data_IF_545600068883
#
_entry.id   IF_545600068883
#
_cell.length_a   1.000
_cell.length_b   1.000
_cell.length_c   1.000
_cell.angle_alpha   90.00
_cell.angle_beta   90.00
_cell.angle_gamma   90.00
#
_symmetry.space_group_name_H-M   'P 1'
#
loop_
_entity.id
_entity.type
_entity.pdbx_description
1 polymer ?
#
# COMPACT_ATOMS: atom_id res chain seq x y z
N UNK A 1 -21.74 6.26 -5.52
CA UNK A 1 -20.94 5.36 -6.75
C UNK A 1 -20.45 4.62 -6.33
N UNK A 2 -19.92 3.94 -7.11
CA UNK A 2 -19.07 2.64 -6.69
C UNK A 2 -18.05 2.31 -6.95
N UNK A 3 -16.55 2.11 -6.79
CA UNK A 3 -15.60 2.34 -7.40
C UNK A 3 -14.76 0.37 -7.34
N UNK A 4 -13.65 0.26 -8.21
CA UNK A 4 -13.60 -1.32 -8.22
C UNK A 4 -12.08 -1.06 -7.84
N UNK A 5 -11.47 -2.07 -7.61
CA UNK A 5 -9.84 -2.27 -7.13
C UNK A 5 -9.57 -3.85 -7.21
N UNK A 6 -8.86 -4.18 -7.74
CA UNK A 6 -7.97 -5.53 -7.96
C UNK A 6 -6.86 -4.96 -7.00
N UNK A 7 -6.68 -5.74 -5.58
CA UNK A 7 -5.64 -5.33 -4.90
C UNK A 7 -4.41 -6.67 -4.38
N UNK A 8 -3.68 -6.95 -5.70
CA UNK A 8 -3.21 -8.40 -5.13
C UNK A 8 -4.12 -9.69 -5.85
N UNK A 9 -4.36 -10.52 -4.86
CA UNK A 9 -5.08 -11.45 -4.99
C UNK A 9 -6.75 -11.26 -4.20
N UNK A 10 -7.44 -9.62 -4.16
CA UNK A 10 -8.48 -9.37 -3.32
C UNK A 10 -8.95 -8.51 -5.03
N UNK A 11 -10.56 -8.47 -5.21
CA UNK A 11 -11.69 -7.99 -5.77
C UNK A 11 -12.44 -7.44 -5.14
N UNK A 12 -12.50 -5.77 -4.95
CA UNK A 12 -12.86 -4.99 -4.18
C UNK A 12 -13.77 -4.28 -4.95
N UNK A 13 -15.16 -4.08 -4.13
CA UNK A 13 -15.70 -2.87 -4.61
C UNK A 13 -16.44 -1.90 -3.28
N UNK A 14 -15.94 -0.57 -3.37
CA UNK A 14 -16.19 0.39 -2.24
C UNK A 14 -17.43 1.54 -3.58
N UNK A 15 -18.05 1.49 -2.48
CA UNK A 15 -19.35 2.39 -2.58
C UNK A 15 -20.04 2.88 -1.18
N UNK A 16 -19.82 4.55 -1.95
CA UNK A 16 -20.54 5.50 -0.37
C UNK A 16 -21.27 6.81 -1.01
N UNK A 17 -21.93 7.09 0.16
CA UNK A 17 -22.66 8.35 -0.29
C UNK A 17 -21.55 9.87 0.56
N UNK A 18 -20.82 8.98 1.33
CA UNK A 18 -19.54 10.05 1.14
C UNK A 18 -18.50 10.39 0.35
N UNK A 19 -18.30 11.43 -0.64
CA UNK A 19 -17.60 11.61 -1.82
C UNK A 19 -16.38 12.05 -1.34
N UNK A 20 -16.01 12.18 0.11
CA UNK A 20 -14.89 12.86 0.64
C UNK A 20 -14.02 11.20 1.16
N UNK A 21 -14.93 10.33 1.66
CA UNK A 21 -13.99 9.07 2.14
C UNK A 21 -13.68 8.51 0.32
N UNK A 22 -14.88 8.61 -0.61
CA UNK A 22 -14.37 7.46 -1.72
C UNK A 22 -13.09 8.66 -2.26
N UNK A 23 -13.35 9.76 -2.14
CA UNK A 23 -11.94 10.13 -3.11
C UNK A 23 -10.32 10.18 -1.94
N UNK A 24 -10.47 9.80 -0.25
CA UNK A 24 -9.21 8.93 0.03
C UNK A 24 -8.90 8.10 0.06
N UNK A 25 -9.72 7.15 -0.45
CA UNK A 25 -9.70 5.50 -1.26
C UNK A 25 -9.06 6.10 -2.28
N UNK A 26 -9.36 6.32 -3.44
CA UNK A 26 -8.94 6.68 -4.65
C UNK A 26 -7.29 6.96 -4.29
N UNK A 27 -7.17 8.04 -3.64
CA UNK A 27 -5.71 8.39 -3.13
C UNK A 27 -4.93 7.39 -3.00
N UNK A 28 -5.24 7.09 -1.76
CA UNK A 28 -4.45 5.67 -2.03
C UNK A 28 -3.92 4.52 -2.54
N UNK A 29 -5.24 4.57 -3.13
CA UNK A 29 -5.17 2.75 -4.33
C UNK A 29 -5.94 2.69 -5.20
N UNK A 30 -5.85 4.01 -5.65
CA UNK A 30 -5.81 4.21 -7.79
C UNK A 30 -5.26 3.70 -8.24
N UNK A 31 -3.86 2.93 -7.82
CA UNK A 31 -2.99 2.05 -8.56
C UNK A 31 -3.80 0.78 -8.72
N UNK A 32 -4.66 0.60 -8.32
CA UNK A 32 -5.13 -0.67 -7.78
C UNK A 32 -7.02 -0.93 -8.86
N UNK A 33 -7.03 0.46 -9.51
CA UNK A 33 -8.06 0.66 -9.71
C UNK A 33 -8.74 -0.04 -10.74
N UNK A 34 -9.41 -1.17 -11.29
CA UNK A 34 -10.03 -1.71 -11.93
C UNK A 34 -11.32 -1.96 -13.01
N UNK A 35 -11.09 -1.97 -14.31
CA UNK A 35 -12.51 -1.87 -14.97
C UNK A 35 -13.56 -2.25 -14.55
N UNK A 36 -13.22 -3.90 -14.48
CA UNK A 36 -13.83 -5.03 -14.80
C UNK A 36 -14.59 -5.07 -13.38
N UNK A 37 -15.85 -5.59 -13.36
CA UNK A 37 -16.97 -6.20 -12.53
C UNK A 37 -17.19 -7.40 -11.76
N UNK A 38 -16.65 -8.37 -13.14
CA UNK A 38 -16.98 -10.09 -12.33
C UNK A 38 -16.32 -10.26 -11.02
N UNK A 39 -17.01 -10.86 -10.34
CA UNK A 39 -16.45 -11.89 -9.51
C UNK A 39 -15.72 -10.64 -8.12
N UNK A 40 -16.58 -9.84 -7.70
CA UNK A 40 -15.82 -9.21 -6.40
C UNK A 40 -16.10 -10.01 -5.45
N UNK A 41 -14.93 -10.12 -4.63
CA UNK A 41 -14.78 -10.94 -3.23
C UNK A 41 -15.04 -9.97 -1.72
N UNK A 42 -14.91 -8.93 -2.24
CA UNK A 42 -15.24 -7.87 -1.06
C UNK A 42 -16.17 -6.79 -1.05
N UNK A 43 -17.53 -7.03 -1.35
CA UNK A 43 -18.17 -5.50 -1.42
C UNK A 43 -18.25 -5.09 0.11
N UNK A 44 -17.77 -3.55 -0.52
CA UNK A 44 -17.71 -2.74 0.75
C UNK A 44 -19.06 -1.36 -0.15
N UNK A 45 -19.63 -1.15 1.29
CA UNK A 45 -20.28 0.34 1.42
C UNK A 45 -20.06 0.89 2.88
N UNK A 46 -20.32 2.66 2.70
CA UNK A 46 -20.07 3.15 3.59
C UNK A 46 -21.44 4.20 3.28
N UNK A 47 -22.59 3.86 4.65
CA UNK A 47 -23.96 4.56 4.00
C UNK A 47 -24.56 5.08 5.61
N UNK A 48 -24.44 6.52 5.85
CA UNK A 48 -25.51 6.67 7.27
C UNK A 48 -24.70 6.32 8.23
N UNK A 49 -23.29 6.49 8.14
CA UNK A 49 -22.55 5.96 9.04
C UNK A 49 -22.65 4.63 9.49
N UNK A 50 -22.64 3.45 8.26
CA UNK A 50 -22.74 2.33 8.71
C UNK A 50 -22.21 1.70 7.71
N UNK A 51 -20.98 1.01 8.18
CA UNK A 51 -19.91 0.38 6.90
C UNK A 51 -20.40 -1.47 6.92
N UNK A 52 -20.21 -1.83 5.91
CA UNK A 52 -20.84 -3.04 4.93
C UNK A 52 -19.50 -3.58 4.87
N UNK A 53 -19.29 -4.75 4.68
CA UNK A 53 -17.96 -5.46 4.24
C UNK A 53 -18.53 -7.00 4.03
N UNK A 54 -18.87 -7.38 3.03
CA UNK A 54 -19.94 -8.52 2.96
C UNK A 54 -21.20 -8.48 3.41
N UNK A 55 -21.16 -9.50 4.26
CA UNK A 55 -22.57 -9.85 4.95
C UNK A 55 -22.64 -9.40 6.55
N UNK A 56 -21.60 -8.07 6.50
CA UNK A 56 -20.97 -8.15 8.27
C UNK A 56 -21.81 -6.04 8.23
N UNK A 57 -22.52 -5.76 8.64
CA UNK A 57 -22.87 -4.54 8.98
C UNK A 57 -22.27 -4.07 10.37
N UNK A 58 -21.55 -2.83 10.36
CA UNK A 58 -20.72 -2.19 11.67
C UNK A 58 -21.19 -0.96 11.64
N UNK A 59 -22.08 -0.47 12.99
CA UNK A 59 -22.80 1.09 13.23
C UNK A 59 -21.32 1.64 13.35
N UNK A 60 -21.29 2.98 13.14
CA UNK A 60 -20.67 3.92 13.67
C UNK A 60 -20.49 5.41 13.81
N UNK A 61 -22.55 4.95 13.90
CA UNK A 61 -22.88 6.39 14.65
C UNK A 61 -22.16 7.01 15.38
N UNK A 62 -21.56 6.29 16.69
CA UNK A 62 -20.86 7.36 17.94
C UNK A 62 -19.92 7.06 17.82
N UNK A 63 -19.18 6.78 16.57
CA UNK A 63 -17.77 6.96 16.36
C UNK A 63 -17.27 8.72 15.99
N UNK A 64 -16.21 9.71 16.48
CA UNK A 64 -16.16 10.91 16.15
C UNK A 64 -15.59 10.90 14.45
N UNK A 65 -15.13 10.33 14.40
CA UNK A 65 -14.50 10.30 12.45
C UNK A 65 -15.27 8.88 11.58
N UNK A 66 -15.89 8.51 11.46
CA UNK A 66 -16.69 7.41 11.07
C UNK A 66 -16.37 7.03 9.59
N UNK A 67 -15.92 7.84 8.91
CA UNK A 67 -15.19 7.21 7.21
C UNK A 67 -13.57 6.98 8.03
N UNK A 68 -12.86 7.77 8.88
CA UNK A 68 -11.62 7.73 9.23
C UNK A 68 -11.59 5.71 9.95
N UNK A 69 -12.18 5.63 10.81
CA UNK A 69 -12.46 4.24 11.46
C UNK A 69 -13.24 3.58 10.30
N UNK A 70 -13.79 3.50 9.40
CA UNK A 70 -14.00 3.02 8.44
C UNK A 70 -12.73 2.46 7.46
N UNK A 71 -12.30 3.27 6.76
CA UNK A 71 -10.79 3.13 6.35
C UNK A 71 -10.03 1.99 6.73
N UNK A 72 -10.09 2.72 8.08
CA UNK A 72 -8.98 1.66 9.17
C UNK A 72 -9.40 0.51 8.90
N UNK A 73 -10.95 -0.03 8.96
CA UNK A 73 -11.33 -1.63 9.19
C UNK A 73 -11.33 -1.89 7.52
N UNK A 74 -11.55 -1.19 6.88
CA UNK A 74 -11.73 -2.11 5.30
C UNK A 74 -10.29 -2.90 5.17
N UNK A 75 -8.84 -1.54 5.45
CA UNK A 75 -7.82 -2.01 5.48
C UNK A 75 -7.30 -2.86 5.95
N UNK A 76 -7.40 -3.08 7.71
CA UNK A 76 -7.41 -4.06 7.95
C UNK A 76 -8.01 -5.67 7.44
N UNK A 77 -9.70 -5.46 7.29
CA UNK A 77 -10.07 -7.15 6.17
C UNK A 77 -8.91 -7.18 4.98
N UNK A 78 -8.82 -6.23 4.30
CA UNK A 78 -7.80 -6.32 3.18
C UNK A 78 -6.20 -6.86 3.41
N UNK A 79 -6.10 -6.73 4.73
CA UNK A 79 -4.49 -6.84 4.77
C UNK A 79 -4.87 -8.49 5.65
N UNK A 80 -5.67 -8.57 6.37
CA UNK A 80 -6.42 -9.84 6.67
C UNK A 80 -6.46 -10.94 5.44
N UNK A 81 -7.01 -10.95 4.68
CA UNK A 81 -7.00 -11.58 3.57
C UNK A 81 -5.93 -12.16 2.47
N UNK A 82 -5.40 -11.05 2.46
CA UNK A 82 -3.95 -11.27 2.15
C UNK A 82 -2.80 -11.82 2.52
N UNK A 83 -2.93 -11.69 4.00
CA UNK A 83 -2.42 -12.85 4.92
C UNK A 83 -2.44 -14.64 4.46
N UNK A 84 -3.60 -14.66 3.77
CA UNK A 84 -3.85 -15.96 3.53
C UNK A 84 -2.91 -16.49 2.35
N UNK A 85 -2.42 -15.71 1.62
CA UNK A 85 -1.30 -16.04 0.21
C UNK A 85 0.01 -15.03 0.04
N UNK A 86 -0.10 -14.19 1.30
CA UNK A 86 1.39 -13.31 1.81
C UNK A 86 1.72 -13.10 3.23
N UNK A 87 2.86 -13.01 2.77
CA UNK A 87 3.90 -12.60 4.33
C UNK A 87 3.74 -10.81 4.26
N UNK A 88 3.11 -10.33 4.78
CA UNK A 88 3.41 -8.71 4.79
C UNK A 88 4.02 -8.29 5.47
N UNK A 89 5.46 -7.96 4.83
CA UNK A 89 6.35 -7.23 5.81
C UNK A 89 6.54 -5.41 5.85
N UNK A 90 6.52 -5.00 7.19
CA UNK A 90 6.46 -3.42 7.33
C UNK A 90 7.54 -3.34 6.72
N UNK A 91 7.96 -2.63 5.28
CA UNK A 91 9.43 -2.16 4.64
C UNK A 91 8.57 -1.31 3.50
N UNK A 92 9.81 -0.40 3.01
CA UNK A 92 10.04 0.21 1.72
C UNK A 92 10.35 -0.37 0.92
N UNK A 93 10.22 -0.85 -0.69
CA UNK A 93 11.01 -1.39 -1.56
C UNK A 93 10.88 -0.33 -2.94
N UNK A 94 11.78 -0.92 -3.10
CA UNK A 94 13.44 0.11 -4.51
C UNK A 94 13.11 -0.73 -5.36
N UNK A 95 13.26 -0.71 -6.94
CA UNK A 95 13.57 -1.54 -7.36
C UNK A 95 14.67 -0.73 -8.50
N UNK A 96 15.51 -1.48 -8.55
CA UNK A 96 16.52 -0.98 -10.05
C UNK A 96 17.00 -2.01 -10.77
N UNK A 97 16.77 -1.92 -11.97
CA UNK A 97 16.95 -2.83 -13.28
C UNK A 97 16.38 -4.02 -12.79
N UNK A 98 16.28 -5.22 -12.74
CA UNK A 98 15.72 -6.61 -12.10
C UNK A 98 15.94 -6.98 -11.26
N UNK A 99 16.53 -5.91 -9.88
CA UNK A 99 16.89 -5.86 -8.63
C UNK A 99 15.99 -5.57 -7.18
N UNK A 100 15.18 -5.91 -6.28
CA UNK A 100 14.43 -5.01 -5.38
C UNK A 100 15.26 -5.24 -4.15
N UNK A 101 15.81 -3.70 -3.67
CA UNK A 101 15.69 -3.53 -2.42
C UNK A 101 14.79 -3.19 -1.73
N UNK A 102 14.61 -4.24 0.04
CA UNK A 102 14.00 -4.04 0.81
C UNK A 102 14.45 -3.43 2.04
N UNK A 103 14.12 -2.14 2.11
CA UNK A 103 14.11 -1.77 3.49
C UNK A 103 13.49 -1.31 4.75
N UNK A 104 13.92 -2.37 5.40
CA UNK A 104 13.36 -2.84 6.81
C UNK A 104 14.13 -2.41 7.95
N UNK A 105 13.05 -2.15 9.08
CA UNK A 105 13.76 -1.11 10.18
C UNK A 105 12.70 -0.50 10.95
N UNK A 106 12.78 -0.14 12.38
CA UNK A 106 11.83 0.54 13.04
C UNK A 106 10.99 1.81 12.25
N UNK A 107 10.35 1.88 12.91
CA UNK A 107 9.62 3.73 12.43
C UNK A 107 10.53 4.53 12.91
N UNK A 108 10.75 5.90 12.08
CA UNK A 108 11.52 6.98 12.13
C UNK A 108 13.43 6.74 12.11
N UNK A 109 13.75 5.24 11.77
CA UNK A 109 14.98 5.34 11.21
C UNK A 109 15.32 6.02 10.14
N UNK A 110 14.77 6.78 9.45
CA UNK A 110 14.71 7.37 7.74
C UNK A 110 14.80 6.77 6.66
N UNK A 111 14.09 5.25 6.24
CA UNK A 111 13.72 4.97 5.96
C UNK A 111 13.12 5.58 4.61
N UNK A 112 12.10 6.09 4.80
CA UNK A 112 10.96 7.04 3.92
C UNK A 112 11.92 8.44 3.38
N UNK A 113 12.97 8.81 4.29
CA UNK A 113 13.96 9.67 3.83
C UNK A 113 15.05 8.88 3.09
N UNK A 114 15.82 7.68 2.83
CA UNK A 114 16.19 6.93 2.22
C UNK A 114 15.08 6.25 1.02
N UNK A 115 14.09 6.35 1.00
CA UNK A 115 13.82 5.89 -0.32
C UNK A 115 13.41 7.26 -1.22
N UNK A 116 13.00 8.42 -0.65
CA UNK A 116 12.70 9.37 -1.41
C UNK A 116 14.32 10.13 -2.18
N UNK A 117 15.28 9.71 -1.57
CA UNK A 117 17.05 9.70 -2.18
C UNK A 117 17.03 8.90 -3.22
N UNK A 118 16.88 7.75 -2.20
CA UNK A 118 16.89 6.43 -4.17
C UNK A 118 15.95 6.83 -4.78
N UNK A 119 15.07 7.27 -5.13
CA UNK A 119 14.20 7.44 -6.26
C UNK A 119 14.42 8.52 -7.00
N UNK A 120 15.74 9.93 -6.45
CA UNK A 120 16.05 10.77 -7.07
C UNK A 120 17.15 10.25 -7.77
N UNK A 121 17.94 8.83 -7.95
CA UNK A 121 18.89 8.07 -8.04
C UNK A 121 18.61 7.06 -9.01
N UNK A 122 17.74 7.30 -10.08
CA UNK A 122 17.37 6.11 -11.28
C UNK A 122 17.16 4.87 -10.68
N UNK A 123 16.47 4.99 -9.12
CA UNK A 123 15.45 3.86 -8.90
C UNK A 123 14.29 4.09 -9.25
N UNK A 124 13.60 2.80 -9.25
CA UNK A 124 12.04 2.71 -9.41
C UNK A 124 11.45 2.53 -8.26
N UNK A 125 10.07 3.28 -7.91
CA UNK A 125 8.91 3.15 -6.84
C UNK A 125 8.52 1.53 -7.17
N UNK A 126 8.89 0.50 -6.05
CA UNK A 126 8.21 -0.64 -5.98
C UNK A 126 6.92 -0.96 -4.80
N UNK A 127 7.13 -0.28 -3.46
CA UNK A 127 5.93 -0.02 -2.91
C UNK A 127 6.70 0.51 -1.32
N UNK A 128 5.83 1.53 -0.46
CA UNK A 128 6.18 1.97 0.89
C UNK A 128 4.89 0.89 1.93
N UNK A 129 5.82 0.87 3.16
CA UNK A 129 5.28 1.04 4.06
C UNK A 129 4.61 -0.99 4.32
N UNK A 130 4.50 -1.65 3.73
CA UNK A 130 4.11 -3.43 2.84
C UNK A 130 4.86 -4.17 1.49
N UNK A 131 5.30 -4.88 1.79
CA UNK A 131 6.34 -5.48 0.94
C UNK A 131 5.78 -7.44 1.29
N UNK A 132 4.30 -7.25 0.14
CA UNK A 132 4.18 -8.94 -0.13
C UNK A 132 4.82 -9.46 -0.31
N UNK A 133 4.82 -10.86 0.17
CA UNK A 133 6.21 -11.89 0.03
C UNK A 133 5.53 -13.01 -0.34
N UNK A 134 4.78 -13.48 -1.90
CA UNK A 134 4.09 -14.24 -1.69
C UNK A 134 4.90 -15.98 -1.30
N UNK A 135 3.60 -16.70 -0.50
CA UNK A 135 4.15 -17.35 0.05
C UNK A 135 5.38 -18.82 -0.37
N UNK A 136 4.24 -19.12 -1.40
CA UNK A 136 4.80 -20.62 -2.21
C UNK A 136 5.70 -20.11 -3.27
N UNK A 137 5.54 -18.98 -3.86
CA UNK A 137 6.92 -18.36 -5.00
C UNK A 137 7.93 -17.66 -4.39
N UNK A 138 8.28 -16.89 -3.10
CA UNK A 138 9.26 -16.22 -2.95
C UNK A 138 9.32 -14.90 -3.14
N UNK A 139 8.09 -14.61 -4.69
CA UNK A 139 8.65 -13.25 -4.61
C UNK A 139 7.94 -12.33 -4.13
N UNK A 140 8.61 -11.00 -4.30
CA UNK A 140 7.93 -9.90 -3.54
C UNK A 140 7.08 -9.13 -5.01
N UNK A 141 5.39 -9.05 -4.66
CA UNK A 141 4.46 -8.16 -5.36
C UNK A 141 4.66 -6.80 -5.22
N UNK A 142 4.13 -5.69 -6.65
CA UNK A 142 4.01 -4.40 -6.19
C UNK A 142 3.21 -3.69 -5.37
N UNK A 143 3.22 -3.19 -4.19
CA UNK A 143 2.14 -2.60 -3.12
C UNK A 143 1.79 -0.90 -3.33
N UNK A 144 2.27 -0.63 -4.53
CA UNK A 144 2.17 1.30 -4.29
C UNK A 144 1.31 2.00 -3.84
N UNK A 145 1.58 2.31 -2.83
CA UNK A 145 0.02 3.09 -1.79
C UNK A 145 0.52 4.52 -2.01
N UNK A 146 0.09 5.20 -1.58
CA UNK A 146 0.39 6.94 -1.07
C UNK A 146 0.56 6.47 -0.36
N UNK A 147 2.39 7.35 0.06
CA UNK A 147 3.68 7.48 0.92
C UNK A 147 2.86 8.90 2.23
N UNK A 148 2.45 8.43 2.95
CA UNK A 148 1.78 8.96 3.76
C UNK A 148 2.98 9.63 4.71
N UNK A 149 3.84 10.53 3.99
CA UNK A 149 4.90 11.66 4.82
C UNK A 149 4.48 12.85 5.33
N UNK A 150 4.52 12.93 6.88
CA UNK A 150 4.07 14.13 6.93
C UNK A 150 5.08 15.23 6.65
N UNK A 151 5.28 15.86 5.41
CA UNK A 151 6.16 16.83 5.09
C UNK A 151 6.01 17.82 5.82
N UNK A 152 7.02 18.98 6.66
CA UNK A 152 6.38 19.62 6.97
C UNK A 152 6.94 21.24 6.38
N UNK A 153 7.41 20.55 4.94
CA UNK A 153 7.30 22.00 3.98
C UNK A 153 7.05 20.76 2.58
N UNK A 154 6.29 21.78 1.54
CA UNK A 154 5.24 21.20 1.08
C UNK A 154 6.83 21.39 -0.45
N UNK A 155 6.79 20.22 -0.75
CA UNK A 155 7.70 20.38 -2.42
C UNK A 155 7.41 18.72 -2.91
N UNK A 156 6.01 18.48 -3.96
CA UNK A 156 5.63 17.31 -4.80
C UNK A 156 6.32 17.68 -5.97
N UNK A 157 7.35 16.69 -5.77
CA UNK A 157 8.55 16.48 -7.00
C UNK A 157 7.50 14.79 -7.22
N UNK A 158 6.74 15.36 -8.78
CA UNK A 158 6.51 14.21 -9.37
C UNK A 158 7.38 12.72 -9.55
N UNK A 159 7.37 12.43 -8.08
CA UNK A 159 7.71 10.45 -8.41
C UNK A 159 7.77 10.07 -9.69
N UNK A 160 8.55 9.31 -10.39
CA UNK A 160 8.44 8.69 -11.39
C UNK A 160 7.41 7.63 -10.96
N UNK A 161 6.19 7.50 -11.65
CA UNK A 161 5.18 6.20 -11.39
C UNK A 161 4.86 5.81 -12.56
N UNK A 162 5.48 4.55 -12.31
CA UNK A 162 5.52 3.25 -13.52
C UNK A 162 4.88 1.61 -12.93
N UNK A 163 3.93 1.44 -13.68
CA UNK A 163 3.48 0.25 -13.07
C UNK A 163 4.40 -1.26 -13.18
N UNK A 164 4.92 -1.66 -11.79
CA UNK A 164 5.98 -2.10 -12.09
C UNK A 164 4.95 -3.56 -12.43
N UNK A 165 5.50 -4.46 -12.86
CA UNK A 165 5.27 -6.52 -12.84
C UNK A 165 5.82 -6.76 -11.88
N UNK A 166 5.30 -7.81 -11.49
CA UNK A 166 6.29 -8.59 -9.92
C UNK A 166 7.55 -9.28 -10.57
N UNK A 167 8.30 -8.92 -9.66
CA UNK A 167 9.66 -9.86 -10.02
C UNK A 167 9.80 -10.56 -9.18
N UNK A 168 10.69 -11.57 -9.34
CA UNK A 168 11.41 -12.63 -9.09
C UNK A 168 12.84 -11.80 -8.08
N UNK A 169 12.47 -11.17 -6.63
CA UNK A 169 13.71 -10.97 -6.21
C UNK A 169 14.56 -12.35 -5.60
N UNK A 170 15.26 -12.66 -6.21
CA UNK A 170 16.19 -13.11 -5.42
C UNK A 170 16.92 -12.54 -4.15
N UNK A 171 16.19 -12.27 -3.22
CA UNK A 171 17.12 -11.18 -2.13
C UNK A 171 17.98 -11.99 -1.40
N UNK A 172 18.92 -11.47 -2.42
CA UNK A 172 19.63 -11.38 -2.24
C UNK A 172 20.12 -10.27 -0.81
N UNK A 173 19.49 -10.48 0.18
CA UNK A 173 20.29 -9.93 1.84
C UNK A 173 20.86 -8.28 1.25
N UNK A 174 20.05 -7.55 1.34
CA UNK A 174 20.77 -6.21 1.91
C UNK A 174 20.40 -6.06 3.65
N UNK A 175 21.24 -6.73 4.53
CA UNK A 175 21.22 -5.91 6.39
C UNK A 175 21.75 -4.73 6.29
N UNK A 176 21.00 -4.46 5.86
CA UNK A 176 21.79 -2.82 6.81
C UNK A 176 22.30 -2.58 9.03
N UNK A 177 22.44 -3.36 9.23
CA UNK A 177 22.75 -3.20 10.49
C UNK A 177 24.27 -2.37 10.23
N UNK A 178 24.87 -1.13 10.85
CA UNK A 178 25.41 -0.41 11.50
C UNK A 178 27.14 -0.66 10.99
N UNK A 179 26.99 -0.01 9.54
CA UNK A 179 28.26 0.98 9.38
C UNK A 179 27.81 1.70 8.31
N UNK A 180 27.70 3.11 8.73
CA UNK A 180 27.63 3.87 8.29
C UNK A 180 29.22 4.88 8.26
N UNK A 181 30.13 4.01 7.41
CA UNK A 181 31.39 5.22 7.44
C UNK A 181 32.21 4.94 5.94
N UNK A 182 31.35 4.52 5.03
CA UNK A 182 32.16 4.11 3.44
C UNK A 182 30.94 5.42 2.73
N UNK A 183 30.28 6.38 2.88
CA UNK A 183 29.59 6.77 1.79
C UNK A 183 29.69 8.37 1.97
N UNK A 184 31.10 8.38 2.68
CA UNK A 184 31.47 9.89 2.32
C UNK A 184 32.54 9.45 1.71
N UNK A 185 32.68 9.49 0.59
CA UNK A 185 34.28 10.75 0.08
C UNK A 185 33.98 11.69 -0.76
#
# INVERSE_FOLDING_TARGET
MTNYYQILTQSLSISSDDPLFLKAFYDDYQWFEAEDHKNVDMPVGLFDNHLYINDRVIDLSGHPTPGHIAFQLIVSEIMSRLNKNFYLIHAGVLKRDNELIVLSGPSGIGKSTLVKMLLSNQFDYFSDDCAPLHKNSGKIYPFPRSMWIVDNQSSSNAIRKKKCSPLTANAKHAWIQSNLQSLFV
#
